data_IF_718783737321
#
_entry.id   IF_718783737321
#
_cell.length_a   1.000
_cell.length_b   1.000
_cell.length_c   1.000
_cell.angle_alpha   90.00
_cell.angle_beta   90.00
_cell.angle_gamma   90.00
#
_symmetry.space_group_name_H-M   'P 1'
#
loop_
_entity.id
_entity.type
_entity.pdbx_description
1 polymer ?
#
# COMPACT_ATOMS: atom_id res chain seq x y z
N UNK A 1 -13.50 3.42 -5.72
CA UNK A 1 -14.04 3.36 -4.84
C UNK A 1 -14.02 4.78 -3.75
N UNK A 2 -14.50 5.29 -3.29
CA UNK A 2 -14.14 6.82 -2.52
C UNK A 2 -15.37 6.73 -1.45
N UNK A 3 -14.57 7.04 -0.28
CA UNK A 3 -15.30 7.27 1.27
C UNK A 3 -14.83 7.62 2.34
N UNK A 4 -14.59 7.57 3.86
CA UNK A 4 -14.34 7.76 4.85
C UNK A 4 -14.58 6.73 5.83
N UNK A 5 -13.66 6.06 6.12
CA UNK A 5 -14.02 4.72 7.58
C UNK A 5 -13.62 3.74 7.31
N UNK A 6 -13.63 2.77 7.68
CA UNK A 6 -13.21 0.81 7.55
C UNK A 6 -13.93 0.43 6.33
N UNK A 7 -12.96 -0.04 5.48
CA UNK A 7 -13.20 -0.24 3.67
C UNK A 7 -12.07 -1.44 3.74
N UNK A 8 -12.76 -3.31 4.05
CA UNK A 8 -12.46 -4.07 3.63
C UNK A 8 -11.98 -4.33 2.31
N UNK A 9 -11.50 -5.29 1.28
CA UNK A 9 -11.29 -5.62 0.24
C UNK A 9 -10.19 -6.96 0.04
N UNK A 10 -11.37 -7.73 -0.85
CA UNK A 10 -10.55 -9.10 -0.96
C UNK A 10 -10.30 -9.17 -2.71
N UNK A 11 -9.82 -10.23 -3.35
CA UNK A 11 -10.18 -10.08 -5.24
C UNK A 11 -8.32 -10.17 -5.99
N UNK A 12 -8.99 -10.59 -7.16
CA UNK A 12 -8.26 -10.10 -7.67
C UNK A 12 -7.98 -8.74 -8.86
N UNK A 13 -7.34 -8.34 -9.74
CA UNK A 13 -7.53 -6.93 -10.60
C UNK A 13 -7.28 -5.48 -10.09
N UNK A 14 -7.49 -5.26 -11.37
CA UNK A 14 -7.27 -3.13 -10.98
C UNK A 14 -8.24 -2.84 -9.50
N UNK A 15 -7.90 -2.16 -8.99
CA UNK A 15 -9.02 -1.61 -7.99
C UNK A 15 -8.18 -0.20 -7.42
N UNK A 16 -8.78 1.05 -8.00
CA UNK A 16 -8.49 2.04 -7.59
C UNK A 16 -8.94 2.79 -5.73
N UNK A 17 -8.04 3.12 -5.40
CA UNK A 17 -9.18 3.59 -3.82
C UNK A 17 -8.79 4.92 -3.54
N UNK A 18 -9.42 5.88 -3.26
CA UNK A 18 -9.57 7.30 -2.82
C UNK A 18 -10.19 7.16 -1.42
N UNK A 19 -9.52 8.42 -0.30
CA UNK A 19 -10.38 9.01 0.88
C UNK A 19 -9.56 8.21 1.99
N UNK A 20 -10.23 8.64 3.26
CA UNK A 20 -9.57 8.11 4.78
C UNK A 20 -9.95 6.86 5.13
N UNK A 21 -8.77 6.34 6.06
CA UNK A 21 -9.43 5.95 6.79
C UNK A 21 -8.75 3.90 7.25
N UNK A 22 -8.96 3.37 7.51
CA UNK A 22 -8.83 1.94 7.47
C UNK A 22 -8.86 1.25 6.60
N UNK A 23 -8.16 0.47 5.67
CA UNK A 23 -8.47 -0.09 4.20
C UNK A 23 -7.63 -1.21 4.35
N UNK A 24 -7.52 -2.71 4.84
CA UNK A 24 -7.18 -3.80 4.59
C UNK A 24 -7.21 -4.24 3.24
N UNK A 25 -6.55 -4.76 2.59
CA UNK A 25 -6.67 -5.47 1.35
C UNK A 25 -5.52 -6.64 1.30
N UNK A 26 -6.53 -7.77 0.58
CA UNK A 26 -6.18 -8.88 0.06
C UNK A 26 -6.20 -9.45 -1.62
N UNK A 27 -5.14 -9.73 -2.02
CA UNK A 27 -4.82 -10.03 -3.35
C UNK A 27 -4.21 -9.71 -4.10
N UNK A 28 -4.08 -9.79 -5.54
CA UNK A 28 -3.28 -9.56 -6.50
C UNK A 28 -3.51 -8.69 -7.60
N UNK A 29 -2.73 -7.78 -8.06
CA UNK A 29 -3.03 -7.58 -9.34
C UNK A 29 -2.40 -5.57 -8.99
N UNK A 30 -3.39 -4.45 -9.82
CA UNK A 30 -2.76 -3.40 -9.65
C UNK A 30 -3.76 -2.49 -8.72
N UNK A 31 -3.31 -1.71 -7.86
CA UNK A 31 -3.95 -1.23 -6.04
C UNK A 31 -3.09 0.18 -6.39
N UNK A 32 -3.69 1.43 -6.96
CA UNK A 32 -3.70 2.21 -6.49
C UNK A 32 -3.96 2.87 -5.59
N UNK A 33 -3.66 3.56 -4.49
CA UNK A 33 -4.48 3.95 -3.23
C UNK A 33 -3.83 5.66 -3.25
N UNK A 34 -5.04 6.73 -2.92
CA UNK A 34 -4.73 8.11 -2.65
C UNK A 34 -5.74 8.04 -1.23
N UNK A 35 -5.01 9.26 -0.20
CA UNK A 35 -5.39 9.71 1.03
C UNK A 35 -4.80 8.70 2.17
N UNK A 36 -5.30 9.28 3.50
CA UNK A 36 -4.88 9.24 4.14
C UNK A 36 -4.84 7.75 5.43
N UNK A 37 -4.31 7.77 6.12
CA UNK A 37 -4.88 6.02 7.13
C UNK A 37 -4.35 4.85 7.09
N UNK A 38 -4.49 4.21 7.89
CA UNK A 38 -3.86 2.36 7.80
C UNK A 38 -4.75 1.26 6.56
N UNK A 39 -3.55 1.13 6.41
CA UNK A 39 -3.33 0.89 4.70
C UNK A 39 -3.06 -0.80 5.05
N UNK A 40 -3.25 -1.65 5.64
CA UNK A 40 -2.44 -3.32 5.35
C UNK A 40 -2.91 -3.46 3.95
N UNK A 41 -1.59 -4.18 3.41
CA UNK A 41 -1.91 -4.80 1.91
C UNK A 41 -1.24 -6.07 1.92
N UNK A 42 -1.68 -7.23 1.45
CA UNK A 42 -1.23 -8.85 1.02
C UNK A 42 -1.55 -8.78 -0.01
N UNK A 43 -0.37 -9.83 -0.74
CA UNK A 43 -0.24 -10.16 -1.90
C UNK A 43 0.25 -9.66 -3.10
N UNK A 44 0.90 -10.11 -4.15
CA UNK A 44 1.22 -9.79 -5.29
C UNK A 44 0.73 -8.02 -5.97
N UNK A 45 1.53 -7.75 -6.71
CA UNK A 45 1.47 -6.81 -8.00
C UNK A 45 2.20 -5.24 -7.75
N UNK A 46 1.78 -4.24 -8.56
CA UNK A 46 2.07 -3.29 -8.35
C UNK A 46 0.68 -2.15 -7.86
N UNK A 47 1.38 -1.53 -6.71
CA UNK A 47 0.85 -1.09 -5.65
C UNK A 47 0.88 0.52 -5.61
N UNK A 48 0.78 1.62 -5.99
CA UNK A 48 1.59 2.95 -6.03
C UNK A 48 0.08 3.63 -4.52
N UNK A 49 0.92 4.13 -3.96
CA UNK A 49 0.37 5.11 -2.79
C UNK A 49 0.83 6.08 -2.90
N UNK A 50 -0.27 7.02 -2.71
CA UNK A 50 -0.20 8.59 -2.03
C UNK A 50 -1.08 9.18 -0.86
N UNK A 51 -0.43 10.14 -0.38
CA UNK A 51 -0.76 10.21 1.23
C UNK A 51 -0.42 9.69 2.27
N UNK A 52 -0.62 10.35 3.39
CA UNK A 52 0.08 9.70 4.63
C UNK A 52 -0.76 8.74 5.20
N UNK A 53 0.44 8.15 5.80
CA UNK A 53 0.05 7.44 7.17
C UNK A 53 0.71 6.06 7.42
N UNK A 54 -0.12 4.86 8.09
CA UNK A 54 0.63 3.18 8.60
C UNK A 54 0.57 2.31 7.52
N UNK A 55 1.48 2.00 6.54
CA UNK A 55 1.08 1.08 5.13
C UNK A 55 1.80 -0.05 5.26
N UNK A 56 1.05 -1.16 5.98
CA UNK A 56 1.92 -2.44 5.99
C UNK A 56 1.35 -3.51 4.95
N UNK A 57 2.63 -3.64 4.19
CA UNK A 57 3.16 -4.24 2.97
C UNK A 57 3.55 -5.57 2.92
N UNK A 58 2.44 -6.82 2.70
CA UNK A 58 3.08 -8.10 2.70
C UNK A 58 3.12 -8.39 1.15
N UNK A 59 4.01 -9.70 0.83
CA UNK A 59 3.80 -9.86 -0.62
C UNK A 59 5.12 -9.34 -1.84
N UNK A 60 5.16 -9.98 -3.14
CA UNK A 60 5.84 -9.18 -4.21
C UNK A 60 5.03 -7.97 -4.65
N UNK A 61 6.10 -7.92 -5.71
CA UNK A 61 5.58 -6.33 -6.86
C UNK A 61 6.09 -5.11 -6.47
N UNK A 62 6.17 -4.58 -6.85
CA UNK A 62 6.04 -2.80 -7.53
C UNK A 62 5.50 -2.10 -6.41
N UNK A 63 6.42 -1.13 -5.72
CA UNK A 63 5.23 -0.40 -4.32
C UNK A 63 6.00 1.07 -4.38
N UNK A 64 5.59 2.05 -5.31
CA UNK A 64 6.07 3.21 -5.56
C UNK A 64 4.95 4.34 -4.44
N UNK A 65 5.51 4.70 -3.94
CA UNK A 65 5.27 5.27 -2.73
C UNK A 65 5.61 7.21 -2.20
N UNK A 66 4.63 7.99 -2.22
CA UNK A 66 4.44 9.37 -2.13
C UNK A 66 3.85 9.57 -0.88
N UNK A 67 4.74 10.45 0.02
CA UNK A 67 3.81 11.64 1.19
C UNK A 67 4.29 10.65 2.26
N UNK A 68 4.01 10.90 3.92
CA UNK A 68 4.69 10.63 4.87
C UNK A 68 4.40 9.12 5.64
N UNK A 69 5.00 9.22 6.87
CA UNK A 69 4.57 7.96 7.54
C UNK A 69 5.22 6.49 7.28
N UNK A 70 4.69 5.26 8.56
CA UNK A 70 5.61 4.20 8.69
C UNK A 70 5.35 3.24 7.26
N UNK A 71 5.99 2.62 6.39
CA UNK A 71 5.67 1.82 5.34
C UNK A 71 6.85 0.15 5.83
N UNK A 72 6.45 -0.58 6.76
CA UNK A 72 6.83 -1.57 6.35
C UNK A 72 6.58 -2.60 5.36
N UNK A 73 7.66 -2.84 4.67
CA UNK A 73 7.49 -4.20 3.76
C UNK A 73 8.10 -5.56 4.02
N UNK A 74 7.44 -6.98 3.86
CA UNK A 74 7.54 -7.67 4.12
C UNK A 74 7.71 -8.77 2.68
N UNK A 75 8.27 -9.12 1.86
CA UNK A 75 8.35 -10.07 0.79
C UNK A 75 9.28 -9.41 -0.45
N UNK A 76 9.27 -9.97 -1.18
CA UNK A 76 10.14 -9.26 -2.69
C UNK A 76 9.55 -8.19 -3.82
N UNK A 77 10.41 -7.12 -3.14
CA UNK A 77 9.70 -5.93 -3.92
C UNK A 77 10.47 -4.83 -3.95
N UNK A 78 10.07 -4.16 -4.95
CA UNK A 78 11.17 -2.65 -5.08
C UNK A 78 10.03 -1.57 -5.32
N UNK A 79 10.73 -0.40 -5.22
CA UNK A 79 9.92 0.68 -5.59
C UNK A 79 10.48 2.21 -5.02
N UNK A 80 10.29 3.22 -5.32
CA UNK A 80 11.02 4.63 -4.79
C UNK A 80 9.70 5.02 -3.96
N UNK A 81 10.32 5.90 -2.89
CA UNK A 81 9.39 6.47 -1.66
C UNK A 81 10.06 7.56 -1.64
N UNK A 82 8.95 8.94 -1.58
CA UNK A 82 8.83 9.97 -1.70
C UNK A 82 8.61 10.73 -0.94
N UNK A 83 9.11 11.63 -0.28
CA UNK A 83 8.20 12.28 1.46
C UNK A 83 9.06 11.87 2.44
N UNK A 84 8.93 12.02 3.79
CA UNK A 84 9.28 12.20 5.42
C UNK A 84 8.28 10.70 5.75
N UNK A 85 9.55 9.76 6.23
CA UNK A 85 8.81 8.68 6.81
C UNK A 85 9.87 7.57 6.71
N UNK A 86 9.53 6.56 7.67
CA UNK A 86 10.51 5.33 7.77
C UNK A 86 10.27 4.17 7.03
N UNK A 87 10.76 3.02 6.60
CA UNK A 87 10.59 2.21 5.61
C UNK A 87 11.38 0.97 5.75
N UNK A 88 11.25 0.47 6.60
CA UNK A 88 11.76 -1.03 6.66
C UNK A 88 11.46 -2.19 5.80
N UNK A 89 12.28 -2.63 5.37
CA UNK A 89 12.06 -3.55 4.52
C UNK A 89 12.52 -4.98 5.07
N UNK A 90 12.11 -5.95 4.84
CA UNK A 90 12.27 -7.18 5.15
C UNK A 90 12.27 -8.39 3.74
N UNK A 91 13.39 -8.94 3.43
CA UNK A 91 13.18 -9.77 1.71
C UNK A 91 14.22 -9.32 0.74
N UNK A 92 13.82 -9.61 -0.53
CA UNK A 92 14.95 -9.49 -1.71
C UNK A 92 14.08 -8.35 -2.21
N UNK A 93 14.81 -6.81 -2.02
CA UNK A 93 13.97 -5.95 -2.67
C UNK A 93 15.55 -5.21 -2.62
N UNK A 94 15.20 -4.02 -4.20
CA UNK A 94 15.84 -3.25 -4.11
C UNK A 94 15.04 -1.77 -4.16
#
# INVERSE_FOLDING_TARGET
MTGNGFQPMTGNGFRPMTGNGFRPMKGNGFRPMKGNGFRPMKGNGFRPMKGNGFRPMKGNGFRPMTGNGFRPMKGNGFGPMKGNGFRPMTGNGF
#
